data_IF_726251580604
#
_entry.id   IF_726251580604
#
_cell.length_a   1.000
_cell.length_b   1.000
_cell.length_c   1.000
_cell.angle_alpha   90.00
_cell.angle_beta   90.00
_cell.angle_gamma   90.00
#
_symmetry.space_group_name_H-M   'P 1'
#
loop_
_entity.id
_entity.type
_entity.pdbx_description
1 polymer ?
#
# COMPACT_ATOMS: atom_id res chain seq x y z
N UNK A 1 -2.54 -13.35 -30.73
CA UNK A 1 -1.98 -14.43 -30.21
C UNK A 1 -1.00 -13.65 -29.10
N UNK A 2 -1.53 -14.15 -28.18
CA UNK A 2 -0.59 -13.16 -26.45
C UNK A 2 0.01 -14.52 -26.07
N UNK A 3 1.23 -13.65 -26.38
CA UNK A 3 3.13 -13.80 -26.21
C UNK A 3 2.69 -14.87 -24.51
N UNK A 4 3.03 -16.06 -24.44
CA UNK A 4 2.40 -16.80 -23.05
C UNK A 4 3.81 -16.46 -22.26
N UNK A 5 4.87 -16.05 -22.87
CA UNK A 5 6.17 -15.47 -22.14
C UNK A 5 6.12 -14.30 -21.08
N UNK A 6 5.21 -13.76 -21.22
CA UNK A 6 5.10 -12.20 -20.59
C UNK A 6 4.45 -12.36 -19.00
N UNK A 7 3.96 -13.08 -18.61
CA UNK A 7 2.95 -13.50 -17.05
C UNK A 7 3.83 -14.22 -16.27
N UNK A 8 5.21 -14.83 -16.66
CA UNK A 8 5.83 -15.77 -15.77
C UNK A 8 6.62 -14.87 -14.26
N UNK A 9 6.91 -13.80 -15.11
CA UNK A 9 8.26 -13.38 -13.89
C UNK A 9 7.68 -12.04 -13.25
N UNK A 10 6.57 -11.29 -13.68
CA UNK A 10 5.90 -11.10 -12.51
C UNK A 10 4.87 -11.87 -11.79
N UNK A 11 4.60 -12.60 -11.98
CA UNK A 11 4.37 -13.90 -10.70
C UNK A 11 5.60 -14.58 -10.44
N UNK A 12 6.52 -14.63 -10.63
CA UNK A 12 8.09 -14.82 -10.02
C UNK A 12 8.27 -13.69 -8.88
N UNK A 13 8.47 -12.48 -8.82
CA UNK A 13 8.50 -11.41 -7.75
C UNK A 13 7.54 -11.52 -7.00
N UNK A 14 6.13 -11.33 -7.60
CA UNK A 14 4.83 -11.28 -6.42
C UNK A 14 4.86 -12.59 -5.38
N UNK A 15 5.56 -13.81 -6.14
CA UNK A 15 5.23 -15.23 -5.41
C UNK A 15 6.61 -15.06 -4.78
N UNK A 16 7.39 -14.91 -5.02
CA UNK A 16 8.76 -14.75 -3.86
C UNK A 16 8.34 -13.77 -2.92
N UNK A 17 7.99 -12.57 -3.11
CA UNK A 17 7.78 -11.41 -2.08
C UNK A 17 6.40 -12.46 -0.67
N UNK A 18 5.47 -13.32 -1.27
CA UNK A 18 4.68 -13.80 -1.11
C UNK A 18 5.14 -15.02 0.26
N UNK A 19 6.03 -15.71 -0.86
CA UNK A 19 6.67 -17.03 -0.39
C UNK A 19 8.05 -16.32 0.89
N UNK A 20 8.30 -15.49 0.99
CA UNK A 20 9.19 -14.46 1.83
C UNK A 20 8.97 -13.65 2.86
N UNK A 21 7.75 -13.20 2.78
CA UNK A 21 7.24 -12.42 4.13
C UNK A 21 5.72 -12.77 4.61
N UNK A 22 5.29 -13.96 3.98
CA UNK A 22 4.44 -14.38 4.33
C UNK A 22 4.30 -15.88 4.57
N UNK A 23 4.72 -16.44 4.20
CA UNK A 23 5.10 -18.22 4.33
C UNK A 23 6.04 -18.30 4.87
N UNK A 24 7.47 -17.13 4.90
CA UNK A 24 8.41 -17.87 5.48
C UNK A 24 8.55 -17.56 7.43
N UNK A 25 8.46 -18.34 8.25
CA UNK A 25 8.27 -17.96 9.63
C UNK A 25 9.14 -17.36 10.32
N UNK A 26 10.66 -17.37 9.63
CA UNK A 26 11.65 -16.11 10.05
C UNK A 26 11.15 -14.54 9.63
N UNK A 27 10.37 -14.50 8.47
CA UNK A 27 9.75 -13.38 8.22
C UNK A 27 8.81 -13.01 7.92
N UNK A 28 8.15 -13.81 8.66
CA UNK A 28 6.76 -13.39 8.69
C UNK A 28 6.43 -12.42 9.98
N UNK A 29 5.66 -11.30 9.69
CA UNK A 29 5.02 -10.50 10.84
C UNK A 29 3.59 -10.70 10.51
N UNK A 30 2.46 -10.70 11.70
CA UNK A 30 1.04 -10.30 11.43
C UNK A 30 0.95 -8.77 11.33
N UNK A 31 1.74 -8.16 11.62
CA UNK A 31 1.76 -6.85 11.35
C UNK A 31 1.72 -6.15 10.13
N UNK A 32 1.91 -7.01 8.63
CA UNK A 32 2.52 -6.53 6.98
C UNK A 32 0.91 -7.32 6.75
N UNK A 33 0.27 -6.46 6.36
CA UNK A 33 -1.18 -6.47 5.51
C UNK A 33 -1.02 -6.68 4.17
N UNK A 34 0.03 -6.89 3.55
CA UNK A 34 -0.56 -7.45 1.94
C UNK A 34 1.19 -6.57 1.21
N UNK A 35 0.95 -6.80 -0.32
CA UNK A 35 2.14 -5.88 -1.22
C UNK A 35 1.25 -4.99 -2.16
N UNK A 36 2.44 -3.90 -2.25
CA UNK A 36 1.06 -3.65 -3.10
C UNK A 36 2.29 -3.49 -4.44
N UNK A 37 1.67 -3.86 -5.53
CA UNK A 37 2.14 -4.17 -6.78
C UNK A 37 2.74 -2.95 -8.07
N UNK A 38 1.91 -1.95 -7.46
CA UNK A 38 2.13 -0.30 -7.55
C UNK A 38 3.05 0.10 -7.17
N UNK A 39 3.39 1.28 -7.54
CA UNK A 39 4.93 2.15 -6.97
C UNK A 39 3.97 3.00 -6.23
N UNK A 40 4.67 3.69 -5.11
CA UNK A 40 4.00 4.20 -4.26
C UNK A 40 4.87 6.15 -4.88
N UNK A 41 3.73 6.76 -4.45
CA UNK A 41 3.42 8.43 -5.57
C UNK A 41 3.83 9.25 -4.80
N UNK A 42 2.98 9.78 -3.21
CA UNK A 42 3.51 10.22 -2.26
C UNK A 42 3.15 10.15 -1.08
N UNK A 43 3.23 10.70 -0.26
CA UNK A 43 2.88 10.92 1.31
C UNK A 43 1.70 11.32 1.40
N UNK A 44 0.40 10.86 2.11
CA UNK A 44 -0.74 11.44 1.99
C UNK A 44 -1.08 12.35 3.08
N UNK A 45 -0.39 13.08 3.16
CA UNK A 45 -0.37 14.72 4.32
C UNK A 45 -1.38 15.54 3.28
N UNK A 46 -1.81 16.71 3.85
CA UNK A 46 -2.53 17.43 2.74
C UNK A 46 -1.86 18.50 1.83
N UNK A 47 -0.22 18.38 2.17
CA UNK A 47 0.68 19.15 1.36
C UNK A 47 1.63 17.65 0.59
N UNK A 48 0.97 16.78 0.33
CA UNK A 48 2.00 15.27 -0.06
C UNK A 48 2.68 15.44 -0.92
N UNK A 49 4.28 15.44 -0.30
CA UNK A 49 5.38 15.29 -0.63
C UNK A 49 5.67 14.07 -1.43
N UNK A 50 6.23 14.68 -2.65
CA UNK A 50 6.95 13.18 -3.19
C UNK A 50 7.48 12.32 -2.38
N UNK A 51 7.34 10.81 -2.24
CA UNK A 51 8.07 9.70 -1.80
C UNK A 51 9.24 9.77 -1.51
N UNK A 52 10.57 10.28 -0.83
CA UNK A 52 11.93 10.21 -1.23
C UNK A 52 12.90 8.98 -0.27
N UNK A 53 12.96 8.02 -1.61
CA UNK A 53 13.58 6.77 -1.27
C UNK A 53 14.98 6.70 -1.29
N UNK A 54 15.73 6.16 -0.55
CA UNK A 54 17.28 6.36 -1.42
C UNK A 54 17.57 5.42 -2.70
N UNK A 55 18.70 5.75 -3.55
CA UNK A 55 18.81 4.94 -4.57
C UNK A 55 18.50 3.64 -4.34
N UNK A 56 19.63 3.03 -3.27
CA UNK A 56 19.46 1.77 -3.09
C UNK A 56 17.99 1.27 -2.38
N UNK A 57 17.08 1.91 -2.17
CA UNK A 57 16.00 1.07 -1.32
C UNK A 57 15.23 0.31 -2.46
N UNK A 58 15.31 -0.68 -2.81
CA UNK A 58 14.33 -1.80 -3.42
C UNK A 58 12.95 -2.14 -2.96
N UNK A 59 13.14 -2.28 -1.53
CA UNK A 59 11.99 -3.04 -1.07
C UNK A 59 11.47 -2.17 0.49
N UNK A 60 10.81 -2.20 0.75
CA UNK A 60 10.19 -1.08 2.07
C UNK A 60 9.00 -1.38 2.57
N UNK A 61 8.52 -0.90 3.74
CA UNK A 61 7.69 -0.92 4.91
C UNK A 61 7.19 0.69 4.48
N UNK A 62 5.62 0.52 4.12
CA UNK A 62 4.80 2.13 4.19
C UNK A 62 3.43 1.58 4.65
N UNK A 63 2.91 2.69 4.76
CA UNK A 63 1.44 1.86 5.79
C UNK A 63 0.23 2.48 5.18
N UNK A 64 0.31 3.39 3.44
CA UNK A 64 -0.33 3.45 2.43
C UNK A 64 -0.69 2.33 2.05
N UNK A 65 -2.75 1.70 1.37
CA UNK A 65 -2.74 0.75 0.56
C UNK A 65 -2.26 1.53 -0.48
N UNK A 66 -2.44 0.47 -1.70
CA UNK A 66 -2.23 0.76 -2.98
C UNK A 66 -3.24 0.40 -3.29
N UNK A 67 -4.11 1.32 -4.40
CA UNK A 67 -5.40 1.77 -4.70
C UNK A 67 -5.82 0.80 -6.03
N UNK A 68 -5.02 0.77 -7.09
CA UNK A 68 -4.88 -0.36 -8.19
C UNK A 68 -3.85 -1.28 -8.44
N UNK A 69 -3.46 -1.69 -6.94
CA UNK A 69 -3.02 -2.92 -7.68
C UNK A 69 -2.20 -3.03 -6.25
N UNK A 70 -3.30 -3.93 -5.07
CA UNK A 70 -3.05 -4.18 -3.84
C UNK A 70 -3.08 -5.44 -3.85
N UNK A 71 -2.47 -6.67 -2.82
CA UNK A 71 -2.46 -7.64 -2.66
C UNK A 71 -2.94 -7.61 -1.12
N UNK A 72 -3.56 -8.19 -0.87
CA UNK A 72 -3.83 -8.16 0.78
C UNK A 72 -3.85 -9.74 1.19
N UNK A 73 -2.78 -9.46 2.63
CA UNK A 73 -2.56 -10.86 3.17
C UNK A 73 -4.41 -11.29 4.23
N UNK A 74 -4.57 -12.83 3.63
CA UNK A 74 -6.02 -12.63 4.37
C UNK A 74 -6.01 -12.25 6.37
N UNK A 75 -5.24 -12.59 6.68
CA UNK A 75 -5.50 -12.49 8.69
C UNK A 75 -5.99 -10.68 8.49
N UNK A 76 -5.14 -9.83 8.22
CA UNK A 76 -5.28 -8.47 8.04
C UNK A 76 -6.42 -7.96 7.88
N UNK A 77 -7.14 -9.12 6.68
CA UNK A 77 -7.76 -8.55 6.12
C UNK A 77 -9.62 -8.64 6.37
N UNK A 78 -9.64 -10.00 7.55
CA UNK A 78 -10.15 -10.23 8.01
C UNK A 78 -10.86 -9.35 9.55
N UNK A 79 -9.13 -9.21 9.57
CA UNK A 79 -9.48 -8.17 10.92
C UNK A 79 -10.01 -6.71 10.75
N UNK A 80 -9.97 -6.19 9.44
CA UNK A 80 -10.41 -5.22 8.70
C UNK A 80 -11.57 -5.21 9.05
N UNK A 81 -11.97 -6.40 8.22
CA UNK A 81 -13.39 -5.95 7.51
C UNK A 81 -14.46 -6.13 9.40
N UNK A 82 -13.94 -6.93 10.69
CA UNK A 82 -14.77 -6.90 11.45
C UNK A 82 -14.76 -5.22 12.24
N UNK A 83 -13.64 -5.00 12.15
CA UNK A 83 -12.83 -3.91 12.60
C UNK A 83 -14.10 -2.59 12.04
N UNK A 84 -13.59 -2.87 10.82
CA UNK A 84 -14.88 -1.32 9.80
C UNK A 84 -16.63 -1.63 10.28
N UNK A 85 -16.82 -3.12 9.99
CA UNK A 85 -18.57 -3.64 10.26
C UNK A 85 -18.37 -2.82 11.84
N UNK A 86 -17.84 -3.05 12.78
CA UNK A 86 -18.21 -2.36 14.49
C UNK A 86 -18.05 -1.32 14.46
N UNK A 87 -17.17 -0.38 13.42
CA UNK A 87 -16.69 1.00 13.98
C UNK A 87 -18.03 1.93 12.75
N UNK A 88 -18.38 1.22 12.61
CA UNK A 88 -19.49 1.67 11.75
C UNK A 88 -20.83 1.63 12.20
N UNK A 89 -21.07 0.71 12.83
CA UNK A 89 -22.77 0.11 14.31
C UNK A 89 -22.54 1.34 14.98
N UNK A 90 -21.10 2.04 15.41
CA UNK A 90 -21.01 2.40 16.32
C UNK A 90 -20.76 4.40 15.92
N UNK A 91 -21.54 4.23 14.59
CA UNK A 91 -21.31 5.74 13.83
C UNK A 91 -19.95 6.44 13.76
N UNK A 92 -18.96 5.68 14.09
CA UNK A 92 -17.79 6.58 14.13
C UNK A 92 -17.08 6.49 12.45
N UNK A 93 -16.75 7.82 12.03
CA UNK A 93 -16.15 8.17 10.92
C UNK A 93 -14.82 7.63 10.46
N UNK A 94 -14.58 7.63 9.15
CA UNK A 94 -13.43 7.39 8.56
C UNK A 94 -12.87 8.48 8.39
N UNK A 95 -12.13 9.56 9.55
CA UNK A 95 -11.80 10.79 9.88
C UNK A 95 -10.21 10.17 9.97
N UNK A 96 -9.22 11.41 9.10
CA UNK A 96 -8.01 11.29 9.93
C UNK A 96 -7.65 12.33 9.63
N UNK A 97 -7.64 13.29 10.92
CA UNK A 97 -6.72 14.92 10.74
C UNK A 97 -5.54 14.79 9.49
N UNK A 98 -5.39 16.12 9.41
CA UNK A 98 -4.20 16.02 7.99
C UNK A 98 -4.48 15.01 6.84
N UNK A 99 -5.13 14.25 6.59
CA UNK A 99 -5.48 13.49 5.72
C UNK A 99 -5.95 13.85 4.37
N UNK A 100 -5.47 13.88 2.98
CA UNK A 100 -6.00 14.09 1.63
C UNK A 100 -7.20 12.82 2.31
N UNK A 101 -7.07 11.87 2.61
CA UNK A 101 -8.49 10.72 2.47
C UNK A 101 -9.48 11.26 3.45
N UNK A 102 -9.01 12.12 3.74
CA UNK A 102 -10.43 12.74 5.00
C UNK A 102 -11.41 13.72 3.77
N UNK A 103 -10.64 14.24 2.53
CA UNK A 103 -11.45 14.93 2.05
C UNK A 103 -12.07 14.30 0.76
N UNK A 104 -11.52 12.72 0.76
CA UNK A 104 -12.18 12.12 -0.37
C UNK A 104 -13.51 11.35 0.25
N UNK A 105 -13.50 11.45 1.56
CA UNK A 105 -14.32 10.79 2.12
C UNK A 105 -15.73 11.54 2.60
N UNK A 106 -15.34 12.91 2.85
CA UNK A 106 -16.23 14.03 2.62
C UNK A 106 -16.92 14.31 1.36
N UNK A 107 -16.49 14.18 0.40
CA UNK A 107 -16.96 14.03 -0.89
C UNK A 107 -17.91 13.32 -1.58
N UNK A 108 -17.14 11.67 -0.92
CA UNK A 108 -17.86 10.25 -1.50
C UNK A 108 -18.62 9.54 -0.41
N UNK A 109 -18.12 9.60 0.90
CA UNK A 109 -18.68 9.35 1.94
C UNK A 109 -18.49 7.98 2.17
N UNK A 110 -19.41 7.22 2.67
CA UNK A 110 -18.98 5.51 2.77
C UNK A 110 -18.91 4.80 1.49
N UNK A 111 -19.16 5.06 0.14
CA UNK A 111 -18.85 4.52 -0.54
C UNK A 111 -17.44 3.89 -0.86
N UNK A 112 -16.47 4.52 0.09
CA UNK A 112 -15.08 4.45 -0.31
C UNK A 112 -14.70 3.75 0.89
N UNK A 113 -14.13 2.45 0.66
CA UNK A 113 -13.30 2.03 1.94
C UNK A 113 -11.65 1.83 1.73
N UNK A 114 -11.02 2.89 1.03
CA UNK A 114 -10.02 3.19 1.68
C UNK A 114 -9.17 3.99 2.47
N UNK A 115 -10.34 5.30 3.01
CA UNK A 115 -10.42 5.66 4.33
C UNK A 115 -10.34 5.19 5.32
N UNK A 116 -10.95 3.97 5.60
CA UNK A 116 -11.70 3.25 6.48
C UNK A 116 -9.95 2.30 6.78
N UNK A 117 -9.67 1.73 5.64
CA UNK A 117 -8.59 0.96 5.80
C UNK A 117 -7.54 1.74 6.17
N UNK A 118 -7.14 2.94 5.67
CA UNK A 118 -5.79 3.57 6.18
C UNK A 118 -6.09 4.17 7.71
N UNK A 119 -7.49 4.03 8.26
CA UNK A 119 -7.80 4.63 9.78
C UNK A 119 -7.55 3.11 10.31
N UNK A 120 -7.63 2.00 9.97
CA UNK A 120 -7.82 1.19 10.38
C UNK A 120 -6.10 0.68 10.65
N UNK A 121 -5.31 0.52 9.45
CA UNK A 121 -4.12 0.35 9.82
C UNK A 121 -3.21 1.22 10.45
N UNK A 122 -3.36 2.28 10.55
CA UNK A 122 -2.91 3.12 11.44
C UNK A 122 -3.30 2.75 13.44
N UNK A 123 -4.46 2.44 12.86
CA UNK A 123 -4.70 2.42 14.91
C UNK A 123 -4.00 0.86 15.39
N UNK A 124 -3.25 0.18 14.19
CA UNK A 124 -2.93 -1.58 14.56
C UNK A 124 -1.06 -1.49 14.43
N UNK A 125 -1.07 0.27 13.39
CA UNK A 125 0.68 -0.14 13.14
C UNK A 125 0.73 -0.88 12.43
N UNK A 126 0.01 -1.09 11.36
CA UNK A 126 0.54 -2.03 10.11
C UNK A 126 1.17 -1.74 8.97
N UNK A 127 1.82 -2.39 8.03
CA UNK A 127 2.40 -1.96 6.80
C UNK A 127 2.44 -2.70 5.60
N UNK A 128 2.43 -2.20 4.79
CA UNK A 128 2.61 -2.61 3.50
C UNK A 128 3.85 -3.00 2.87
N UNK A 129 4.15 -4.36 2.35
CA UNK A 129 5.69 -3.72 1.27
C UNK A 129 4.98 -3.16 0.11
N UNK A 130 6.03 -2.28 -0.19
CA UNK A 130 6.16 -1.74 -1.64
C UNK A 130 7.78 -2.17 -1.78
N UNK A 131 7.78 -1.87 -3.48
CA UNK A 131 8.87 -1.50 -4.63
C UNK A 131 9.14 -0.23 -4.69
N UNK A 132 10.66 -0.16 -5.28
CA UNK A 132 11.15 0.85 -5.63
C UNK A 132 11.69 0.83 -6.72
N UNK A 133 11.47 0.28 -8.02
CA UNK A 133 12.13 -0.26 -9.07
C UNK A 133 12.97 1.32 -9.89
N UNK A 134 14.12 1.21 -10.27
CA UNK A 134 14.15 2.27 -11.24
C UNK A 134 13.28 2.31 -12.11
N UNK A 135 13.72 3.90 -12.77
CA UNK A 135 13.04 4.73 -13.94
C UNK A 135 11.66 4.38 -13.71
N UNK A 136 11.16 4.66 -11.88
CA UNK A 136 9.80 4.46 -11.99
C UNK A 136 8.51 3.64 -12.27
N UNK A 137 9.51 1.94 -12.42
CA UNK A 137 8.39 1.10 -12.89
C UNK A 137 7.96 0.39 -11.82
N UNK A 138 7.14 -0.42 -12.36
CA UNK A 138 5.93 -1.05 -11.24
C UNK A 138 5.37 -2.55 -11.59
N UNK A 139 5.13 -3.32 -11.17
CA UNK A 139 4.81 -4.54 -11.25
C UNK A 139 3.10 -4.61 -11.84
N UNK A 140 2.49 -3.95 -11.72
CA UNK A 140 1.19 -3.37 -11.93
C UNK A 140 0.87 -1.56 -12.76
N UNK A 141 0.36 -1.36 -13.93
CA UNK A 141 0.08 -0.16 -14.04
C UNK A 141 -1.28 0.01 -14.46
N UNK A 142 -1.51 1.14 -13.93
CA UNK A 142 -3.43 1.52 -14.61
C UNK A 142 -2.98 2.86 -15.86
N UNK A 143 -3.86 2.04 -16.55
CA UNK A 143 -3.92 2.69 -17.77
C UNK A 143 -5.32 3.95 -17.22
N UNK A 144 -4.71 5.42 -17.71
CA UNK A 144 -5.87 6.64 -17.43
C UNK A 144 -6.31 7.20 -18.52
N UNK A 145 -7.24 5.90 -18.88
CA UNK A 145 -8.21 6.36 -19.77
C UNK A 145 -9.44 7.77 -19.37
N UNK A 146 -9.97 8.58 -20.24
CA UNK A 146 -10.80 9.21 -20.07
C UNK A 146 -12.73 8.33 -19.68
N UNK A 147 -12.96 8.86 -18.19
CA UNK A 147 -14.19 8.17 -17.71
C UNK A 147 -14.21 8.60 -16.50
N UNK A 148 -14.95 7.34 -15.84
CA UNK A 148 -14.71 8.25 -14.11
C UNK A 148 -14.00 8.17 -13.28
N UNK A 149 -13.27 8.38 -13.55
CA UNK A 149 -12.01 8.95 -12.89
C UNK A 149 -10.49 9.79 -13.79
N UNK A 150 -10.93 9.98 -15.28
CA UNK A 150 -9.98 11.12 -15.51
C UNK A 150 -10.90 11.36 -16.40
N UNK A 151 -10.68 12.74 -16.94
CA UNK A 151 -11.64 13.43 -17.79
C UNK A 151 -11.02 13.92 -19.34
N UNK A 152 -9.85 13.10 -19.40
CA UNK A 152 -8.85 12.35 -20.98
C UNK A 152 -7.83 11.84 -20.71
N UNK A 153 -7.65 11.09 -21.81
CA UNK A 153 -6.84 9.86 -21.55
C UNK A 153 -5.55 10.95 -21.46
N UNK A 154 -4.84 9.49 -20.67
CA UNK A 154 -3.18 10.21 -20.32
C UNK A 154 -2.10 9.07 -20.01
N UNK A 155 -2.75 8.03 -20.84
CA UNK A 155 -1.93 6.59 -20.87
C UNK A 155 -1.59 5.69 -19.42
N UNK A 156 -0.41 5.26 -19.43
CA UNK A 156 -0.09 4.58 -18.16
C UNK A 156 0.34 5.41 -17.50
N UNK A 157 -0.13 4.88 -15.83
CA UNK A 157 0.50 5.82 -15.20
C UNK A 157 2.23 5.50 -14.08
N UNK A 158 2.67 4.62 -14.69
CA UNK A 158 3.92 3.99 -14.42
C UNK A 158 4.58 3.11 -15.64
N UNK A 159 5.81 2.92 -15.61
CA UNK A 159 6.56 2.50 -16.78
C UNK A 159 6.32 0.58 -15.70
N UNK A 160 5.72 -0.62 -17.23
CA UNK A 160 5.83 -1.64 -16.54
C UNK A 160 7.14 -2.27 -16.34
N UNK A 161 7.24 -3.38 -15.23
CA UNK A 161 8.32 -3.91 -15.18
C UNK A 161 8.59 -4.97 -16.31
N UNK A 162 9.63 -5.15 -17.26
CA UNK A 162 9.60 -6.30 -17.76
C UNK A 162 10.70 -6.96 -17.11
N UNK A 163 10.19 -8.29 -17.65
CA UNK A 163 11.21 -9.84 -17.47
C UNK A 163 12.38 -9.38 -17.66
N UNK A 164 13.08 -9.06 -18.25
CA UNK A 164 14.63 -8.92 -18.64
C UNK A 164 15.39 -7.51 -17.97
N UNK A 165 14.55 -6.90 -17.20
CA UNK A 165 14.93 -5.75 -16.52
C UNK A 165 14.97 -5.64 -14.91
N UNK A 166 15.10 -6.86 -14.46
CA UNK A 166 15.11 -6.65 -12.97
C UNK A 166 16.48 -6.28 -12.38
N UNK A 167 16.47 -4.79 -11.88
CA UNK A 167 17.59 -4.50 -11.38
C UNK A 167 18.51 -5.42 -10.11
N UNK A 168 18.07 -6.12 -9.73
CA UNK A 168 18.55 -6.89 -8.75
C UNK A 168 17.96 -8.50 -8.65
N UNK A 169 18.65 -9.16 -7.69
CA UNK A 169 18.45 -10.45 -7.19
C UNK A 169 16.91 -10.97 -7.01
N UNK A 170 15.95 -11.89 -7.38
CA UNK A 170 14.56 -12.07 -6.66
C UNK A 170 15.07 -13.28 -5.20
N UNK A 171 16.42 -14.14 -5.14
CA UNK A 171 16.80 -14.95 -4.23
C UNK A 171 17.55 -14.27 -2.84
N UNK A 172 17.87 -12.87 -3.31
CA UNK A 172 18.49 -11.84 -2.40
C UNK A 172 17.93 -10.85 -1.39
N UNK A 173 15.99 -11.01 -1.74
CA UNK A 173 14.76 -10.65 -0.98
C UNK A 173 15.55 -10.51 0.42
N UNK A 174 16.02 -9.06 1.13
CA UNK A 174 16.55 -8.34 2.26
C UNK A 174 15.44 -9.63 3.77
N UNK A 175 15.77 -9.42 4.83
CA UNK A 175 14.85 -10.18 5.72
C UNK A 175 14.67 -8.89 6.30
N UNK A 176 12.95 -9.18 6.39
CA UNK A 176 11.86 -7.89 7.23
C UNK A 176 11.86 -6.98 8.20
N UNK A 177 13.10 -7.17 8.89
CA UNK A 177 13.89 -6.74 10.49
C UNK A 177 15.01 -5.61 9.48
N UNK A 178 15.33 -6.36 7.97
CA UNK A 178 16.21 -5.03 6.81
C UNK A 178 15.90 -4.27 6.47
N UNK A 179 13.99 -3.99 6.43
CA UNK A 179 13.46 -3.41 5.53
C UNK A 179 12.92 -2.08 6.11
N UNK A 180 14.04 -0.90 5.45
CA UNK A 180 13.28 0.70 5.66
C UNK A 180 11.71 0.84 5.79
N UNK A 181 10.93 1.52 6.94
CA UNK A 181 9.48 1.18 7.34
C UNK A 181 9.36 3.23 6.80
N UNK A 182 8.26 3.61 6.33
CA UNK A 182 8.26 4.86 6.36
C UNK A 182 6.66 5.01 6.85
N UNK A 183 6.63 6.28 7.88
CA UNK A 183 5.20 6.30 8.17
C UNK A 183 4.36 6.95 6.67
N UNK A 184 2.81 6.58 6.36
CA UNK A 184 2.15 6.66 5.36
C UNK A 184 1.41 7.91 6.19
N UNK A 185 1.81 7.97 7.28
CA UNK A 185 0.42 9.35 7.89
C UNK A 185 1.50 10.14 8.65
N UNK A 186 1.20 11.61 8.59
CA UNK A 186 1.77 12.57 9.42
C UNK A 186 1.51 12.27 10.51
N UNK A 187 2.56 12.01 11.30
CA UNK A 187 2.42 11.37 12.72
C UNK A 187 1.29 12.49 13.63
N UNK A 188 0.50 12.15 13.71
CA UNK A 188 -0.50 13.03 14.80
C UNK A 188 0.02 12.71 16.11
N UNK A 189 0.92 12.57 16.98
CA UNK A 189 1.80 12.56 17.89
C UNK A 189 0.94 13.14 19.32
N UNK A 190 -0.09 13.47 19.01
CA UNK A 190 -1.11 13.93 19.77
C UNK A 190 -2.33 13.28 20.21
N UNK A 191 -2.95 12.54 19.25
CA UNK A 191 -3.93 11.57 19.54
C UNK A 191 -3.86 10.03 20.02
N UNK A 192 -2.62 9.50 20.11
CA UNK A 192 -2.20 8.42 20.75
C UNK A 192 -1.88 8.49 22.40
N UNK A 193 -1.44 9.79 22.35
CA UNK A 193 -1.66 9.82 24.13
C UNK A 193 -2.87 10.55 24.68
N UNK A 194 -3.49 10.43 24.43
CA UNK A 194 -4.77 11.60 25.04
C UNK A 194 -6.25 10.70 25.01
N UNK A 195 -5.81 9.53 24.58
CA UNK A 195 -7.13 8.17 23.83
C UNK A 195 -7.43 7.48 25.23
N UNK A 196 -7.01 6.84 26.18
CA UNK A 196 -7.09 6.02 26.90
C UNK A 196 -7.68 6.18 27.82
N UNK A 197 -7.53 7.19 29.02
CA UNK A 197 -8.29 7.83 30.46
C UNK A 197 -9.84 8.09 30.45
N UNK A 198 -10.38 8.12 29.53
CA UNK A 198 -11.95 7.99 29.39
C UNK A 198 -12.70 6.91 28.38
N UNK A 199 -13.08 5.73 28.46
CA UNK A 199 -14.17 5.00 27.82
C UNK A 199 -14.10 3.66 28.81
#
# INVERSE_FOLDING_TARGET
MISSFCLCTISSLKQGLILKYYYDPANYNPSIYGESLQRPRFVAGKNGNKLKLGSETRIFLYQLVGTWGQLLFPKPWKEFRLWYDEHKTKGIKSILQGMVTTGWYKKIGERIWTPWFIKFIQSRGYYNIYTNFNQERALSVSHRDAGVNYGKTAGPDSSLLMNESLDFNLWELPSLRNLNWFPGVPLLVEELLLGWEHF
#
